data_IF_376592952087
#
_entry.id   IF_376592952087
#
_cell.length_a   1.000
_cell.length_b   1.000
_cell.length_c   1.000
_cell.angle_alpha   90.00
_cell.angle_beta   90.00
_cell.angle_gamma   90.00
#
_symmetry.space_group_name_H-M   'P 1'
#
loop_
_entity.id
_entity.type
_entity.pdbx_description
1 polymer ?
#
# COMPACT_ATOMS: atom_id res chain seq x y z
N UNK A 1 -19.87 5.04 -23.76
CA UNK A 1 -19.77 3.77 -24.81
C UNK A 1 -19.04 2.99 -23.19
N UNK A 2 -19.91 2.95 -22.24
CA UNK A 2 -19.41 2.17 -21.20
C UNK A 2 -19.20 0.13 -21.53
N UNK A 3 -18.32 -0.89 -21.72
CA UNK A 3 -18.31 -2.29 -21.70
C UNK A 3 -17.79 -2.43 -20.95
N UNK A 4 -19.05 -3.43 -19.87
CA UNK A 4 -18.61 -4.56 -18.79
C UNK A 4 -18.27 -5.45 -19.63
N UNK A 5 -17.10 -6.14 -18.47
CA UNK A 5 -17.03 -7.93 -18.77
C UNK A 5 -17.69 -8.69 -17.72
N UNK A 6 -18.70 -9.36 -17.60
CA UNK A 6 -19.23 -10.63 -17.01
C UNK A 6 -18.06 -11.40 -15.91
N UNK A 7 -18.58 -12.22 -14.74
CA UNK A 7 -17.77 -13.05 -14.40
C UNK A 7 -17.56 -14.31 -14.72
N UNK A 8 -16.40 -14.92 -14.36
CA UNK A 8 -15.73 -16.47 -14.91
C UNK A 8 -16.13 -16.77 -14.00
N UNK A 9 -16.29 -18.27 -14.27
CA UNK A 9 -16.67 -19.49 -13.90
C UNK A 9 -15.50 -20.39 -13.33
N UNK A 10 -15.22 -20.71 -12.25
CA UNK A 10 -14.44 -21.62 -11.60
C UNK A 10 -14.93 -22.70 -10.91
N UNK A 11 -15.17 -24.18 -11.48
CA UNK A 11 -15.18 -24.99 -10.86
C UNK A 11 -14.16 -25.96 -10.35
N UNK A 12 -13.79 -26.14 -9.32
CA UNK A 12 -12.77 -27.19 -8.54
C UNK A 12 -13.38 -28.17 -7.61
N UNK A 13 -13.71 -29.33 -8.12
CA UNK A 13 -14.12 -31.05 -7.44
C UNK A 13 -12.48 -31.41 -6.39
N UNK A 14 -13.28 -31.58 -5.37
CA UNK A 14 -11.96 -32.23 -4.61
C UNK A 14 -12.80 -33.57 -4.10
N UNK A 15 -12.04 -34.80 -4.21
CA UNK A 15 -12.30 -35.76 -3.50
C UNK A 15 -12.03 -36.29 -2.79
N UNK A 16 -12.48 -37.62 -2.12
CA UNK A 16 -11.86 -38.87 -1.30
C UNK A 16 -12.83 -39.76 -0.46
N UNK A 17 -13.06 -40.35 -1.26
CA UNK A 17 -12.98 -41.93 -0.50
C UNK A 17 -13.72 -42.78 0.35
N UNK A 18 -14.30 -43.27 0.48
CA UNK A 18 -15.00 -45.05 0.28
C UNK A 18 -15.20 -45.63 1.89
N UNK A 19 -16.30 -46.66 1.67
CA UNK A 19 -16.22 -47.78 1.83
C UNK A 19 -16.96 -48.55 2.03
N UNK A 20 -17.38 -49.78 1.65
CA UNK A 20 -18.35 -50.39 1.83
C UNK A 20 -19.11 -51.44 3.10
N UNK A 21 -20.38 -51.82 2.79
CA UNK A 21 -20.55 -53.18 3.07
C UNK A 21 -22.30 -53.17 3.00
N UNK A 22 -21.88 -54.34 2.03
CA UNK A 22 -23.41 -55.05 1.35
C UNK A 22 -23.98 -56.46 2.36
N UNK A 23 -25.38 -56.66 2.49
CA UNK A 23 -25.60 -58.49 2.74
C UNK A 23 -27.31 -57.68 1.86
N UNK A 24 -27.17 -58.89 1.85
CA UNK A 24 -28.32 -59.49 0.55
C UNK A 24 -29.47 -60.57 1.72
N UNK A 25 -30.67 -60.78 1.63
CA UNK A 25 -31.22 -61.94 1.57
C UNK A 25 -32.80 -61.71 0.62
N UNK A 26 -32.74 -62.78 -0.32
CA UNK A 26 -34.36 -62.79 -1.14
C UNK A 26 -35.26 -63.41 -0.33
N UNK A 27 -36.27 -63.26 -0.78
CA UNK A 27 -37.15 -64.44 -1.49
C UNK A 27 -38.35 -63.96 -1.80
N UNK A 28 -39.29 -64.68 -2.86
CA UNK A 28 -40.22 -64.35 -3.59
C UNK A 28 -41.55 -64.63 -3.63
N UNK A 29 -42.53 -63.77 -3.92
CA UNK A 29 -43.39 -64.12 -4.51
C UNK A 29 -44.62 -64.56 -3.88
N UNK A 30 -46.27 -64.01 -4.19
CA UNK A 30 -47.54 -64.60 -4.13
C UNK A 30 -48.40 -63.78 -4.13
N UNK A 31 -49.66 -64.12 -4.75
CA UNK A 31 -50.78 -63.28 -5.36
C UNK A 31 -51.99 -63.42 -4.05
N UNK A 32 -53.01 -62.33 -4.36
CA UNK A 32 -54.90 -62.28 -4.31
C UNK A 32 -55.03 -62.88 -2.58
N UNK A 33 -55.78 -61.98 -2.35
CA UNK A 33 -57.82 -62.02 -2.09
C UNK A 33 -57.98 -60.31 -1.70
N UNK A 34 -59.18 -59.94 -2.18
CA UNK A 34 -60.02 -58.78 -1.65
C UNK A 34 -60.75 -58.82 -0.53
N UNK A 35 -61.05 -57.99 0.28
CA UNK A 35 -61.88 -57.60 0.94
C UNK A 35 -62.04 -55.72 1.01
N UNK A 36 -63.26 -55.74 1.27
CA UNK A 36 -64.00 -54.17 0.95
C UNK A 36 -63.20 -53.29 2.30
N UNK A 37 -63.85 -52.68 3.11
CA UNK A 37 -64.92 -51.25 2.33
C UNK A 37 -64.40 -50.16 3.26
N UNK A 38 -64.13 -48.71 2.87
CA UNK A 38 -64.78 -47.64 3.50
C UNK A 38 -63.35 -46.52 3.08
N UNK A 39 -63.97 -45.61 3.03
CA UNK A 39 -63.51 -43.99 2.68
C UNK A 39 -64.02 -43.36 4.41
N UNK A 40 -63.41 -42.99 4.34
CA UNK A 40 -62.55 -42.06 5.83
C UNK A 40 -61.68 -40.89 5.02
N UNK A 41 -62.11 -39.85 4.68
CA UNK A 41 -61.84 -38.34 4.76
C UNK A 41 -60.40 -38.25 5.34
N UNK A 42 -59.89 -37.20 3.79
CA UNK A 42 -58.59 -36.84 3.55
C UNK A 42 -58.44 -35.57 4.86
N UNK A 43 -57.60 -35.66 5.97
CA UNK A 43 -56.82 -34.48 6.34
C UNK A 43 -55.02 -34.55 6.16
N UNK A 44 -55.32 -33.86 4.80
CA UNK A 44 -53.77 -33.50 4.12
C UNK A 44 -53.52 -32.36 5.33
N UNK A 45 -53.30 -32.94 6.57
CA UNK A 45 -52.49 -32.16 7.48
C UNK A 45 -50.48 -32.12 7.11
N UNK A 46 -50.78 -30.39 6.95
CA UNK A 46 -49.38 -29.93 6.41
C UNK A 46 -48.05 -30.02 7.13
N UNK A 47 -47.65 -31.40 6.32
CA UNK A 47 -46.10 -31.90 7.29
C UNK A 47 -45.20 -31.70 7.11
N UNK A 48 -45.19 -30.91 5.52
CA UNK A 48 -44.25 -29.94 4.99
C UNK A 48 -43.86 -28.85 5.98
N UNK A 49 -44.86 -27.85 6.33
CA UNK A 49 -44.05 -26.92 6.81
C UNK A 49 -43.91 -26.88 8.22
N UNK A 50 -43.99 -27.59 9.13
CA UNK A 50 -44.00 -28.01 10.79
C UNK A 50 -42.33 -28.06 10.34
N UNK A 51 -42.33 -28.98 9.62
CA UNK A 51 -40.42 -29.57 9.32
C UNK A 51 -39.57 -28.51 9.19
N UNK A 52 -40.22 -28.07 7.82
CA UNK A 52 -39.25 -26.87 7.22
C UNK A 52 -39.12 -25.73 8.66
N UNK A 53 -40.24 -25.51 9.21
CA UNK A 53 -39.61 -24.61 10.08
C UNK A 53 -39.26 -24.76 11.48
N UNK A 54 -39.30 -26.17 11.87
CA UNK A 54 -38.42 -26.69 13.30
C UNK A 54 -36.79 -26.70 12.27
N UNK A 55 -36.59 -27.16 11.01
CA UNK A 55 -35.35 -27.51 10.75
C UNK A 55 -34.45 -25.79 10.80
N UNK A 56 -35.25 -24.29 10.07
CA UNK A 56 -34.79 -23.37 9.98
C UNK A 56 -34.78 -22.55 11.27
N UNK A 57 -35.54 -23.05 12.47
CA UNK A 57 -35.12 -22.47 13.69
C UNK A 57 -33.75 -23.12 14.73
N UNK A 58 -34.20 -24.81 13.84
CA UNK A 58 -32.76 -25.34 14.47
C UNK A 58 -31.39 -25.01 13.91
N UNK A 59 -31.45 -24.78 12.46
CA UNK A 59 -29.93 -24.28 11.47
C UNK A 59 -30.03 -22.63 12.02
N UNK A 60 -30.64 -21.77 12.55
CA UNK A 60 -30.69 -20.07 13.22
C UNK A 60 -29.89 -20.91 14.78
N UNK A 61 -30.75 -20.94 15.41
CA UNK A 61 -30.07 -21.21 16.72
C UNK A 61 -28.10 -22.48 16.70
N UNK A 62 -28.23 -23.26 15.48
CA UNK A 62 -26.76 -23.60 15.86
C UNK A 62 -26.06 -22.33 15.38
N UNK A 63 -26.61 -21.86 14.00
CA UNK A 63 -26.24 -20.13 13.43
C UNK A 63 -25.94 -19.28 14.70
N UNK A 64 -26.75 -18.91 15.56
CA UNK A 64 -26.33 -17.50 16.50
C UNK A 64 -25.38 -18.34 17.91
N UNK A 65 -25.30 -19.71 17.30
CA UNK A 65 -24.22 -20.52 18.48
C UNK A 65 -22.92 -20.90 18.25
N UNK A 66 -22.74 -20.16 17.23
CA UNK A 66 -20.90 -20.23 16.36
C UNK A 66 -20.51 -18.66 16.89
N UNK A 67 -19.89 -18.92 17.39
CA UNK A 67 -18.73 -17.45 17.73
C UNK A 67 -18.11 -17.22 16.07
N UNK A 68 -18.50 -15.55 16.32
CA UNK A 68 -17.94 -15.20 15.04
C UNK A 68 -16.21 -15.06 15.53
N UNK A 69 -15.65 -16.18 14.73
CA UNK A 69 -14.23 -16.26 14.66
C UNK A 69 -13.97 -15.20 13.85
N UNK A 70 -12.89 -14.45 14.60
CA UNK A 70 -12.07 -13.28 14.32
C UNK A 70 -11.05 -13.85 13.49
N UNK A 71 -11.08 -13.98 11.56
CA UNK A 71 -9.56 -14.76 11.14
C UNK A 71 -8.54 -13.47 11.52
N UNK A 72 -7.66 -13.69 11.85
CA UNK A 72 -6.33 -12.74 12.07
C UNK A 72 -5.08 -13.83 11.81
N UNK A 73 -4.32 -13.27 10.90
CA UNK A 73 -3.24 -13.77 10.44
C UNK A 73 -1.79 -13.39 10.23
N UNK A 74 -1.64 -12.28 11.34
CA UNK A 74 -0.48 -11.38 11.35
C UNK A 74 0.51 -12.27 12.82
N UNK A 75 1.34 -12.53 12.73
CA UNK A 75 2.32 -12.85 14.02
C UNK A 75 2.49 -11.60 14.74
N UNK A 76 2.60 -11.14 15.59
CA UNK A 76 2.52 -10.34 16.47
C UNK A 76 4.14 -10.57 18.14
N UNK A 77 3.87 -11.96 17.93
CA UNK A 77 5.74 -13.17 18.80
C UNK A 77 6.67 -12.92 17.50
N UNK A 78 6.43 -13.08 16.46
CA UNK A 78 7.35 -13.18 15.30
C UNK A 78 7.46 -12.28 14.57
N UNK A 79 8.37 -11.19 14.91
CA UNK A 79 8.42 -9.85 13.74
C UNK A 79 9.86 -9.56 13.68
N UNK A 80 9.99 -8.66 12.83
CA UNK A 80 11.54 -8.59 11.89
C UNK A 80 11.17 -7.09 13.02
N UNK A 81 12.10 -6.38 13.94
CA UNK A 81 11.90 -4.71 14.43
C UNK A 81 13.71 -4.11 13.35
N UNK A 82 13.04 -3.07 12.84
CA UNK A 82 13.50 -1.96 12.94
C UNK A 82 14.02 -0.53 13.68
N UNK A 83 14.63 -0.38 14.15
CA UNK A 83 15.11 1.21 14.87
C UNK A 83 16.37 1.77 14.09
N UNK A 84 16.03 3.18 14.35
CA UNK A 84 17.30 3.86 13.74
C UNK A 84 16.84 5.24 14.84
N UNK A 85 17.99 6.03 14.78
CA UNK A 85 18.38 6.89 15.69
C UNK A 85 17.04 7.96 16.26
N UNK A 86 16.84 7.89 17.36
CA UNK A 86 15.91 9.00 18.03
C UNK A 86 15.80 10.34 17.37
N UNK A 87 14.44 10.97 17.25
CA UNK A 87 14.35 12.66 16.45
C UNK A 87 14.68 11.95 14.96
N UNK A 88 14.83 10.91 14.32
CA UNK A 88 14.94 10.95 12.66
C UNK A 88 13.35 10.77 12.05
N UNK A 89 12.41 10.81 12.59
CA UNK A 89 11.05 10.28 12.87
C UNK A 89 11.19 9.00 11.64
N UNK A 90 11.87 8.24 11.39
CA UNK A 90 12.39 6.45 10.76
C UNK A 90 10.68 6.21 11.15
N UNK A 91 10.24 5.62 10.01
CA UNK A 91 9.17 4.98 9.98
C UNK A 91 8.03 5.89 9.66
N UNK A 92 8.25 7.33 8.96
CA UNK A 92 7.22 8.21 8.39
C UNK A 92 6.64 8.06 7.60
N UNK A 93 7.31 6.57 6.81
CA UNK A 93 6.35 6.35 5.17
C UNK A 93 7.92 5.07 4.57
N UNK A 94 6.49 4.64 4.27
CA UNK A 94 6.71 2.84 4.13
C UNK A 94 6.63 2.20 2.89
N UNK A 95 7.53 1.36 2.60
CA UNK A 95 6.72 1.07 1.03
C UNK A 95 8.16 -0.51 1.15
N UNK A 96 7.25 -2.12 0.32
CA UNK A 96 8.17 -2.58 0.56
C UNK A 96 8.94 -2.80 -1.30
N UNK A 97 9.84 -3.00 -1.54
CA UNK A 97 10.29 -3.26 -2.77
C UNK A 97 11.44 -4.22 -2.83
N UNK A 98 11.77 -4.78 -4.15
CA UNK A 98 12.16 -6.14 -4.84
C UNK A 98 13.42 -5.97 -5.05
N UNK A 99 14.81 -5.94 -5.24
CA UNK A 99 15.74 -5.85 -6.38
C UNK A 99 16.42 -6.75 -6.41
N UNK A 100 16.62 -7.27 -7.80
CA UNK A 100 17.40 -9.01 -7.69
C UNK A 100 17.03 -10.16 -7.29
N UNK A 101 16.11 -10.38 -6.81
CA UNK A 101 15.28 -11.02 -5.75
C UNK A 101 15.20 -11.09 -4.55
N UNK A 102 16.01 -9.80 -4.03
CA UNK A 102 15.95 -9.54 -2.65
C UNK A 102 14.48 -8.78 -2.34
N UNK A 103 14.06 -8.70 -1.30
CA UNK A 103 12.98 -8.25 -0.48
C UNK A 103 13.85 -6.95 0.16
N UNK A 104 13.26 -5.78 -0.06
CA UNK A 104 13.30 -4.91 1.35
C UNK A 104 12.25 -4.38 1.31
N UNK A 105 12.32 -3.69 2.85
CA UNK A 105 11.50 -2.74 3.04
C UNK A 105 12.27 -0.85 3.04
N UNK A 106 11.62 -0.41 2.36
CA UNK A 106 12.01 0.95 2.36
C UNK A 106 11.39 1.96 3.29
N UNK A 107 12.33 2.63 4.18
CA UNK A 107 12.04 3.94 4.96
C UNK A 107 12.20 5.19 5.08
N UNK A 108 11.41 5.64 5.09
CA UNK A 108 11.76 7.36 5.06
C UNK A 108 11.57 7.51 6.20
N UNK A 109 12.64 8.79 6.50
CA UNK A 109 13.48 9.19 7.69
C UNK A 109 13.32 10.94 7.87
N UNK A 110 12.12 11.56 7.69
CA UNK A 110 12.34 13.04 7.51
C UNK A 110 12.90 13.78 8.17
N UNK A 111 13.22 13.88 9.37
CA UNK A 111 14.41 14.57 10.39
C UNK A 111 15.48 13.71 10.65
N UNK A 112 15.56 12.68 9.67
CA UNK A 112 17.00 11.79 9.95
C UNK A 112 18.24 13.38 9.43
N UNK A 113 19.44 13.09 10.34
CA UNK A 113 20.40 14.10 10.42
C UNK A 113 21.29 13.48 9.03
N UNK A 114 21.82 14.14 8.19
CA UNK A 114 22.53 13.86 7.07
C UNK A 114 24.22 14.60 6.86
N UNK A 115 23.91 15.82 7.63
CA UNK A 115 25.02 16.67 8.16
C UNK A 115 26.85 15.80 7.94
N UNK A 116 26.46 14.59 8.03
CA UNK A 116 27.28 13.53 7.87
C UNK A 116 27.65 13.44 6.25
N UNK A 117 27.01 13.83 5.42
CA UNK A 117 27.06 13.12 4.35
C UNK A 117 27.06 14.79 3.20
N UNK A 118 25.91 16.13 3.94
CA UNK A 118 25.35 16.92 2.87
C UNK A 118 26.20 18.42 3.79
N UNK A 119 27.27 18.73 3.58
CA UNK A 119 27.90 19.75 4.10
C UNK A 119 26.91 20.97 3.90
N UNK A 120 27.45 21.90 5.43
CA UNK A 120 25.82 22.98 5.91
C UNK A 120 24.54 22.27 5.42
N UNK A 121 24.25 21.20 5.93
CA UNK A 121 22.63 20.88 5.58
C UNK A 121 22.53 19.91 7.15
N UNK A 122 21.32 20.30 7.94
CA UNK A 122 20.78 19.48 9.02
C UNK A 122 19.40 18.94 8.82
N UNK A 123 19.26 18.33 9.52
CA UNK A 123 18.36 17.60 9.53
C UNK A 123 17.59 17.43 8.09
N UNK A 124 18.38 16.99 6.43
CA UNK A 124 17.73 16.92 5.62
C UNK A 124 16.62 15.84 5.05
N UNK A 125 16.85 14.74 5.75
CA UNK A 125 16.09 13.55 5.89
C UNK A 125 16.99 12.24 4.74
N UNK A 126 16.23 10.95 5.68
CA UNK A 126 16.87 10.19 4.81
C UNK A 126 15.60 8.79 4.23
N UNK A 127 16.43 8.14 3.62
CA UNK A 127 15.44 7.21 2.59
C UNK A 127 16.18 5.95 3.18
N UNK A 128 15.78 4.66 4.20
CA UNK A 128 16.81 3.55 4.64
C UNK A 128 15.89 2.36 3.56
N UNK A 129 17.21 1.93 3.58
CA UNK A 129 16.64 0.07 2.63
C UNK A 129 17.04 -0.99 3.85
N UNK A 130 15.97 -1.81 4.16
CA UNK A 130 16.01 -2.61 5.18
C UNK A 130 15.96 -4.05 5.17
N UNK A 131 16.62 -4.78 5.45
CA UNK A 131 16.81 -6.56 4.14
C UNK A 131 15.78 -7.33 5.71
N UNK A 132 14.45 -7.95 4.67
CA UNK A 132 13.23 -8.20 5.70
C UNK A 132 13.49 -9.65 6.53
N UNK A 133 14.75 -10.19 6.64
CA UNK A 133 14.96 -11.06 7.17
C UNK A 133 15.86 -11.55 8.48
N UNK A 134 16.18 -9.89 8.92
CA UNK A 134 17.08 -9.63 9.82
C UNK A 134 16.55 -8.20 10.55
N UNK A 135 16.54 -8.38 12.08
CA UNK A 135 16.57 -7.60 12.84
C UNK A 135 17.28 -5.97 12.43
N UNK A 136 16.62 -4.76 12.80
CA UNK A 136 18.07 -3.67 12.27
C UNK A 136 19.24 -3.45 11.24
N UNK A 137 18.67 -4.37 10.05
CA UNK A 137 19.64 -4.40 8.77
C UNK A 137 19.45 -3.30 7.60
N UNK A 138 19.17 -2.45 8.74
CA UNK A 138 19.23 -1.24 7.64
C UNK A 138 20.97 -0.29 7.18
N UNK A 139 20.58 -0.12 5.89
CA UNK A 139 21.66 0.82 5.15
C UNK A 139 20.90 2.10 4.39
N UNK A 140 21.45 3.24 4.33
CA UNK A 140 21.24 4.59 3.76
C UNK A 140 21.56 4.30 2.38
N UNK A 141 20.32 5.12 1.69
CA UNK A 141 20.19 5.15 0.04
C UNK A 141 20.75 5.94 -0.05
N UNK A 142 21.90 6.54 -1.08
CA UNK A 142 22.05 8.10 -0.99
C UNK A 142 21.71 8.52 -2.56
N UNK A 143 20.85 9.10 -2.02
CA UNK A 143 20.01 9.69 -3.32
C UNK A 143 20.43 11.12 -3.60
N UNK A 144 20.87 11.91 -2.49
CA UNK A 144 21.71 12.80 -2.74
C UNK A 144 22.87 13.32 -1.58
N UNK A 145 24.23 13.54 -2.15
CA UNK A 145 25.25 13.73 -1.03
C UNK A 145 25.46 15.01 -0.99
N UNK A 146 25.41 15.76 -2.15
CA UNK A 146 25.26 16.97 -2.11
C UNK A 146 24.59 18.34 -0.81
N UNK A 147 25.59 19.31 -0.35
CA UNK A 147 24.89 20.19 0.36
C UNK A 147 24.37 21.27 -0.55
N UNK A 148 23.77 21.85 -0.11
CA UNK A 148 22.57 23.42 -0.52
C UNK A 148 23.91 23.85 -2.08
N UNK A 149 23.06 24.18 -2.67
CA UNK A 149 23.20 24.37 -4.66
C UNK A 149 23.42 25.78 -4.42
N UNK A 150 24.72 26.21 -4.69
CA UNK A 150 25.32 28.14 -5.31
C UNK A 150 25.87 27.86 -6.88
N UNK A 151 25.05 29.28 -7.40
CA UNK A 151 25.14 29.75 -8.29
C UNK A 151 26.80 30.27 -8.75
N UNK A 152 26.81 30.77 -10.06
CA UNK A 152 28.21 30.94 -10.54
C UNK A 152 28.76 32.26 -9.47
N UNK A 153 27.80 32.71 -9.23
CA UNK A 153 28.19 34.29 -8.43
C UNK A 153 28.22 33.71 -6.36
N UNK A 154 28.04 32.92 -6.93
CA UNK A 154 28.07 32.17 -4.81
C UNK A 154 26.93 32.87 -3.84
N UNK A 155 25.80 32.38 -4.80
CA UNK A 155 24.64 32.77 -4.06
C UNK A 155 23.84 31.79 -4.07
N UNK A 156 22.79 31.36 -2.48
CA UNK A 156 22.47 30.06 -2.38
C UNK A 156 21.20 30.50 -3.66
N UNK A 157 21.04 29.02 -3.86
CA UNK A 157 19.98 28.40 -4.72
C UNK A 157 19.08 27.84 -3.99
N UNK A 158 19.18 26.63 -3.47
CA UNK A 158 18.73 26.15 -2.71
C UNK A 158 18.99 25.75 -0.91
N UNK A 159 17.60 25.59 -0.38
CA UNK A 159 17.85 25.46 1.24
C UNK A 159 17.30 23.86 1.29
N UNK A 160 18.26 23.16 1.39
CA UNK A 160 17.73 21.62 2.26
C UNK A 160 17.69 21.31 3.24
N UNK A 161 18.10 21.86 4.04
CA UNK A 161 18.38 21.57 5.78
C UNK A 161 16.50 21.41 5.93
N UNK A 162 16.01 20.91 6.63
CA UNK A 162 14.72 20.52 7.47
C UNK A 162 14.02 20.42 6.06
N UNK A 163 14.62 19.87 5.48
CA UNK A 163 13.05 19.76 3.45
C UNK A 163 12.38 18.82 3.70
N UNK A 164 12.38 17.93 5.08
CA UNK A 164 11.54 16.30 5.23
C UNK A 164 12.03 15.53 3.74
N UNK A 165 13.21 15.67 3.54
CA UNK A 165 13.27 14.24 2.80
C UNK A 165 13.06 12.88 3.36
N UNK A 166 12.41 11.84 2.64
CA UNK A 166 11.55 10.45 2.96
C UNK A 166 10.23 10.68 3.47
N UNK A 167 9.89 12.25 3.56
CA UNK A 167 8.41 12.41 4.20
C UNK A 167 7.47 11.35 3.25
N UNK A 168 7.60 11.05 1.78
CA UNK A 168 6.87 9.98 1.31
C UNK A 168 8.20 9.45 0.50
N UNK A 169 7.79 8.14 0.22
CA UNK A 169 8.32 7.04 -0.45
C UNK A 169 7.28 5.90 -0.88
N UNK A 170 7.88 5.90 -2.38
CA UNK A 170 6.37 4.67 -3.45
C UNK A 170 7.84 4.27 -4.04
N UNK A 171 7.36 2.63 -3.93
CA UNK A 171 7.73 2.28 -4.86
C UNK A 171 7.22 1.52 -6.37
N UNK A 172 7.67 1.09 -7.38
CA UNK A 172 6.84 0.89 -8.54
C UNK A 172 7.14 -1.31 -8.66
N UNK A 173 7.67 -1.69 -7.27
CA UNK A 173 7.92 -3.08 -7.02
C UNK A 173 8.92 -3.60 -7.31
N UNK A 174 8.87 -4.42 -7.71
CA UNK A 174 10.41 -5.65 -8.63
C UNK A 174 10.91 -5.09 -9.66
N UNK A 175 12.18 -5.26 -9.09
CA UNK A 175 13.11 -4.52 -9.97
C UNK A 175 12.64 -2.96 -10.98
N UNK A 176 12.12 -2.25 -9.77
CA UNK A 176 11.13 -0.99 -10.44
C UNK A 176 11.92 0.06 -10.16
N UNK A 177 11.66 1.59 -10.54
CA UNK A 177 11.93 2.95 -9.72
C UNK A 177 11.64 2.81 -8.08
N UNK A 178 12.49 3.60 -7.68
CA UNK A 178 11.46 3.90 -6.19
C UNK A 178 11.51 5.65 -6.58
N UNK A 179 10.63 6.32 -5.91
CA UNK A 179 10.78 7.54 -5.67
C UNK A 179 10.42 8.35 -4.09
N UNK A 180 11.41 9.19 -3.95
CA UNK A 180 11.55 9.66 -2.24
C UNK A 180 11.53 11.42 -2.36
N UNK A 181 10.73 11.30 -1.34
CA UNK A 181 10.14 13.40 -1.88
C UNK A 181 10.71 14.13 -0.57
N UNK A 182 11.02 15.23 -0.82
CA UNK A 182 10.82 16.48 0.63
C UNK A 182 9.88 17.57 0.03
N UNK A 183 9.35 17.73 0.71
CA UNK A 183 7.79 18.09 0.62
C UNK A 183 7.95 20.11 0.90
N UNK A 184 9.49 20.19 1.72
CA UNK A 184 9.65 21.15 2.58
C UNK A 184 10.88 21.45 1.93
N UNK A 185 11.52 21.26 0.70
CA UNK A 185 12.53 21.51 0.30
C UNK A 185 12.16 23.00 -0.53
N UNK A 186 12.85 24.07 -0.39
CA UNK A 186 13.02 25.03 -0.37
C UNK A 186 14.17 26.05 -1.67
N UNK A 187 13.32 26.31 -2.60
CA UNK A 187 13.87 26.89 -4.06
C UNK A 187 13.83 28.58 -3.78
N UNK A 188 15.17 29.15 -4.10
CA UNK A 188 15.37 30.85 -3.99
C UNK A 188 15.97 31.20 -5.15
N UNK A 189 14.24 31.55 -5.92
CA UNK A 189 14.45 31.96 -7.36
C UNK A 189 14.90 33.73 -7.19
N UNK A 190 16.25 33.33 -7.72
CA UNK A 190 17.30 35.10 -7.78
C UNK A 190 16.89 35.52 -9.15
N UNK A 191 16.10 36.91 -9.08
CA UNK A 191 15.63 38.05 -9.30
C UNK A 191 16.73 39.03 -10.25
N UNK A 192 16.66 39.35 -11.17
CA UNK A 192 17.69 40.31 -11.61
C UNK A 192 17.88 41.77 -10.40
N UNK A 193 16.55 42.20 -9.98
CA UNK A 193 16.62 42.88 -9.15
C UNK A 193 16.66 42.67 -6.94
N UNK A 194 17.53 41.19 -7.42
CA UNK A 194 17.79 41.43 -5.86
C UNK A 194 16.73 41.04 -4.77
N UNK A 195 15.64 40.82 -5.50
CA UNK A 195 14.64 40.19 -4.08
C UNK A 195 14.49 38.63 -4.41
N UNK A 196 15.66 37.83 -3.41
CA UNK A 196 15.19 36.57 -3.60
C UNK A 196 14.26 36.27 -2.40
N UNK A 197 13.20 35.06 -3.13
CA UNK A 197 12.44 34.61 -2.98
C UNK A 197 12.49 33.12 -2.31
N UNK A 198 12.43 32.89 -1.23
CA UNK A 198 12.14 31.36 -0.13
C UNK A 198 10.95 31.32 -0.34
N UNK A 199 11.02 29.68 -1.43
CA UNK A 199 9.51 29.22 -1.81
C UNK A 199 9.91 27.28 -1.73
N UNK A 200 9.00 27.28 -0.70
CA UNK A 200 8.85 25.67 -0.72
C UNK A 200 8.15 25.25 -1.55
N UNK A 201 8.64 24.66 -2.80
CA UNK A 201 8.12 24.27 -4.30
C UNK A 201 8.41 22.92 -3.84
N UNK A 202 9.11 22.11 -2.69
CA UNK A 202 9.39 20.74 -3.06
C UNK A 202 10.13 20.11 -3.97
N UNK A 203 10.75 19.28 -3.89
CA UNK A 203 11.32 17.79 -4.79
C UNK A 203 11.03 16.78 -4.32
N UNK A 204 11.44 15.54 -5.35
CA UNK A 204 11.72 14.24 -5.50
C UNK A 204 13.16 13.99 -6.22
N UNK A 205 13.46 13.01 -5.47
CA UNK A 205 14.54 11.81 -6.25
C UNK A 205 13.68 10.48 -6.71
N UNK A 206 14.08 9.75 -7.54
CA UNK A 206 13.60 9.00 -9.01
C UNK A 206 15.57 7.84 -8.30
N UNK A 207 15.35 7.06 -7.90
CA UNK A 207 16.38 6.03 -8.13
C UNK A 207 15.81 5.05 -9.20
N UNK A 208 16.90 4.35 -9.67
CA UNK A 208 16.67 3.46 -10.85
C UNK A 208 17.86 2.41 -10.80
N UNK A 209 17.97 1.54 -11.42
CA UNK A 209 19.20 0.23 -11.62
C UNK A 209 19.52 -0.19 -10.35
N UNK A 210 18.61 -0.77 -8.93
CA UNK A 210 18.82 -1.26 -8.25
C UNK A 210 19.36 -0.03 -6.93
N UNK A 211 18.74 1.41 -6.60
CA UNK A 211 19.28 2.31 -6.32
C UNK A 211 20.96 2.84 -6.55
N UNK A 212 21.47 3.06 -7.77
CA UNK A 212 22.85 3.32 -8.46
C UNK A 212 22.06 4.36 -9.15
N UNK A 213 21.05 4.82 -9.78
CA UNK A 213 21.45 5.83 -10.43
C UNK A 213 19.70 6.80 -9.76
N UNK A 214 20.21 8.31 -9.69
CA UNK A 214 19.44 9.01 -8.95
C UNK A 214 19.12 10.19 -10.43
N UNK A 215 18.06 10.70 -9.98
CA UNK A 215 17.22 11.55 -10.80
C UNK A 215 16.61 12.33 -10.19
N UNK A 216 16.99 14.17 -10.05
CA UNK A 216 15.74 14.90 -9.48
C UNK A 216 14.31 15.22 -10.73
N UNK A 217 13.10 15.13 -9.73
CA UNK A 217 11.87 15.31 -10.56
C UNK A 217 11.24 16.78 -9.48
N UNK A 218 11.19 17.72 -9.86
CA UNK A 218 11.11 19.12 -9.31
C UNK A 218 9.92 19.69 -9.97
N UNK A 219 9.01 19.46 -10.51
CA UNK A 219 7.96 19.81 -11.05
C UNK A 219 7.30 21.09 -11.20
N UNK A 220 7.62 21.39 -9.52
CA UNK A 220 7.11 23.10 -9.27
C UNK A 220 8.16 24.15 -9.43
N UNK A 221 9.82 23.50 -9.38
CA UNK A 221 10.35 24.39 -9.58
C UNK A 221 10.74 25.10 -11.28
N UNK A 222 9.45 26.30 -11.15
CA UNK A 222 9.37 26.93 -12.67
C UNK A 222 9.44 28.06 -12.55
N UNK A 223 9.30 29.33 -13.49
CA UNK A 223 8.92 30.57 -13.58
C UNK A 223 8.11 31.03 -12.83
N UNK A 224 7.09 30.11 -12.20
CA UNK A 224 5.60 30.81 -12.12
C UNK A 224 5.52 30.27 -10.29
N UNK A 225 5.97 31.65 -9.74
CA UNK A 225 6.41 32.00 -8.71
C UNK A 225 5.55 32.40 -7.64
N UNK A 226 5.26 32.20 -6.49
CA UNK A 226 4.50 32.86 -5.32
C UNK A 226 3.54 32.02 -4.89
N UNK A 227 2.55 32.29 -3.80
CA UNK A 227 1.49 31.33 -3.29
C UNK A 227 0.07 30.94 -4.19
N UNK A 228 -0.11 32.22 -5.19
CA UNK A 228 -0.43 32.42 -6.28
C UNK A 228 -0.79 31.28 -7.76
N UNK A 229 0.67 30.73 -7.54
CA UNK A 229 0.71 29.96 -8.50
C UNK A 229 1.67 28.78 -7.93
N UNK A 230 2.47 28.33 -8.41
CA UNK A 230 3.58 27.03 -7.99
C UNK A 230 4.71 27.50 -6.48
N UNK A 231 4.89 28.60 -6.24
CA UNK A 231 5.99 28.68 -5.40
C UNK A 231 5.73 28.32 -3.95
N UNK A 232 4.43 28.09 -3.71
CA UNK A 232 4.44 27.39 -2.34
C UNK A 232 3.76 25.63 -3.02
N UNK A 233 3.80 25.41 -3.67
CA UNK A 233 3.35 23.91 -3.94
C UNK A 233 3.53 22.73 -3.12
N UNK A 234 5.07 22.77 -2.69
CA UNK A 234 5.45 21.13 -1.97
C UNK A 234 4.93 20.12 -2.16
N UNK A 235 5.61 20.27 -3.56
CA UNK A 235 5.55 18.81 -4.85
C UNK A 235 6.30 17.45 -3.78
N UNK A 236 5.87 16.53 -4.26
CA UNK A 236 5.81 15.05 -3.24
C UNK A 236 5.33 15.23 -1.71
N UNK A 237 4.62 15.74 -1.27
CA UNK A 237 3.41 15.90 -0.33
C UNK A 237 2.85 14.13 -0.49
N UNK A 238 2.84 13.93 -1.81
CA UNK A 238 2.12 12.45 -1.88
C UNK A 238 2.98 12.45 -3.16
N UNK A 239 3.06 10.60 -3.80
CA UNK A 239 3.64 10.35 -4.71
C UNK A 239 3.54 9.16 -4.97
N UNK A 240 3.37 8.33 -6.45
CA UNK A 240 3.35 7.51 -6.31
C UNK A 240 3.51 6.82 -8.04
N UNK A 241 3.94 5.54 -8.25
CA UNK A 241 4.29 5.26 -9.00
C UNK A 241 3.90 3.53 -9.82
N UNK A 242 3.44 4.31 -11.61
CA UNK A 242 2.72 2.94 -12.25
C UNK A 242 3.62 1.85 -12.03
N UNK A 243 3.30 0.37 -12.19
CA UNK A 243 3.45 -0.89 -12.04
C UNK A 243 4.97 -0.94 -13.02
N UNK A 244 4.57 -0.28 -14.31
CA UNK A 244 5.40 -0.38 -15.25
C UNK A 244 6.58 0.91 -15.02
N UNK A 245 6.69 1.18 -14.19
CA UNK A 245 7.94 2.44 -13.65
C UNK A 245 7.94 3.41 -14.89
N UNK A 246 7.13 3.75 -15.50
CA UNK A 246 7.46 4.46 -16.84
C UNK A 246 6.71 6.45 -16.07
N UNK A 247 5.92 6.09 -15.36
CA UNK A 247 5.76 7.99 -14.71
C UNK A 247 5.35 7.46 -13.34
N UNK A 248 5.19 8.74 -12.73
CA UNK A 248 5.10 9.24 -11.27
C UNK A 248 4.54 10.18 -10.90
N UNK A 249 3.60 9.87 -10.36
CA UNK A 249 2.29 10.93 -9.74
C UNK A 249 2.77 11.35 -8.69
N UNK A 250 2.50 12.82 -8.66
CA UNK A 250 3.17 13.99 -7.22
C UNK A 250 2.00 14.90 -7.00
N UNK A 251 1.49 14.73 -5.83
CA UNK A 251 0.94 15.66 -5.24
C UNK A 251 1.38 16.85 -4.77
N UNK A 252 0.82 17.98 -5.15
CA UNK A 252 1.37 19.34 -4.57
C UNK A 252 0.05 20.41 -4.02
N UNK A 253 -0.17 19.95 -2.70
CA UNK A 253 -1.02 20.97 -2.17
C UNK A 253 -1.35 22.31 -2.19
N UNK A 254 -0.31 23.26 -1.74
CA UNK A 254 -0.06 24.63 -2.26
C UNK A 254 0.24 25.50 -3.27
N UNK A 255 -0.09 24.51 -4.49
CA UNK A 255 -0.73 25.20 -5.85
C UNK A 255 -1.51 25.99 -5.75
N UNK A 256 -1.60 27.25 -6.35
CA UNK A 256 -2.37 27.80 -7.02
C UNK A 256 -3.64 28.36 -5.59
N UNK A 257 -3.18 29.25 -4.52
CA UNK A 257 -4.03 29.44 -3.23
C UNK A 257 -4.68 28.20 -2.50
N UNK A 258 -3.72 26.72 -2.59
CA UNK A 258 -4.16 25.88 -2.30
C UNK A 258 -4.94 24.87 -2.21
N UNK A 259 -5.56 25.13 -4.10
CA UNK A 259 -6.53 24.37 -4.92
C UNK A 259 -5.88 23.13 -5.04
N UNK A 260 -4.66 23.13 -5.16
CA UNK A 260 -3.28 21.65 -4.89
C UNK A 260 -3.45 21.51 -6.93
N UNK A 261 -2.25 20.33 -7.04
CA UNK A 261 -2.05 19.87 -8.45
C UNK A 261 -1.78 18.53 -7.94
#
# INVERSE_FOLDING_TARGET
MANDPGPARISGSFNSSSCSSTSRIKEEGSRRRRSSCGCRISTNVNVSGHLFLAVALVVLAVAGWVPAVGAFNVDTVNYVLYEERANSMFGFSVTLHQEQQRSWVIVGAPTADTSDLQEGVVNGGAVFRCDISEDNRCSRVPFDAKGNTFNDKNEQVDTKSNQWFGATVASAGVDGPLVACAPRYVFHQLQPRKVERVEPVGTCFIARNSMQQFSEYSPCRTMYWGYHRQGSCQAGFSASLTKTGDRVFVGAPGSYYWQGN
#
